data_IF_143233189631
#
_entry.id   IF_143233189631
#
_cell.length_a   1.000
_cell.length_b   1.000
_cell.length_c   1.000
_cell.angle_alpha   90.00
_cell.angle_beta   90.00
_cell.angle_gamma   90.00
#
_symmetry.space_group_name_H-M   'P 1'
#
loop_
_entity.id
_entity.type
_entity.pdbx_description
1 polymer ?
#
# COMPACT_ATOMS: atom_id res chain seq x y z
N UNK A 1 2.28 22.10 41.30
CA UNK A 1 2.23 20.61 41.28
C UNK A 1 1.17 20.11 40.15
N UNK A 2 2.43 20.32 38.70
CA UNK A 2 3.30 20.66 37.99
C UNK A 2 2.92 20.96 36.55
N UNK A 3 3.26 21.78 36.32
CA UNK A 3 3.46 22.12 34.63
C UNK A 3 3.08 21.14 33.78
N UNK A 4 1.63 21.47 33.23
CA UNK A 4 1.39 21.43 31.17
C UNK A 4 1.97 22.72 30.46
N UNK A 5 3.11 22.81 30.35
CA UNK A 5 2.96 24.16 29.52
C UNK A 5 2.25 23.56 28.61
N UNK A 6 1.61 24.67 27.55
CA UNK A 6 1.04 24.30 26.47
C UNK A 6 1.61 25.41 25.32
N UNK A 7 2.43 24.16 24.17
CA UNK A 7 2.85 24.72 22.94
C UNK A 7 1.47 26.07 22.56
N UNK A 8 2.40 26.43 21.35
CA UNK A 8 1.53 27.97 21.22
C UNK A 8 0.10 27.41 19.90
N UNK A 9 0.22 26.29 19.60
CA UNK A 9 -0.80 25.49 18.73
C UNK A 9 -2.26 25.50 19.28
N UNK A 10 -2.12 25.39 20.66
CA UNK A 10 -3.08 25.35 21.26
C UNK A 10 -4.30 26.93 21.18
N UNK A 11 -3.49 28.34 21.10
CA UNK A 11 -3.93 29.44 21.34
C UNK A 11 -4.67 29.61 19.88
N UNK A 12 -4.11 29.14 18.99
CA UNK A 12 -4.28 29.67 17.22
C UNK A 12 -5.55 28.61 17.17
N UNK A 13 -5.49 27.47 17.82
CA UNK A 13 -7.23 26.70 17.31
C UNK A 13 -8.36 27.34 18.46
N UNK A 14 -7.95 27.52 19.36
CA UNK A 14 -9.08 28.35 20.64
C UNK A 14 -9.23 29.81 19.80
N UNK A 15 -8.69 30.10 19.20
CA UNK A 15 -8.87 31.84 18.66
C UNK A 15 -9.44 31.42 17.28
N UNK A 16 -9.47 30.41 16.43
CA UNK A 16 -10.19 30.27 15.49
C UNK A 16 -11.64 29.69 15.63
N UNK A 17 -11.96 28.64 16.41
CA UNK A 17 -13.20 28.10 17.12
C UNK A 17 -14.09 29.16 17.62
N UNK A 18 -13.76 30.05 18.94
CA UNK A 18 -14.66 30.87 19.70
C UNK A 18 -14.28 32.07 17.97
N UNK A 19 -14.14 32.53 17.29
CA UNK A 19 -14.34 33.54 16.26
C UNK A 19 -15.51 32.89 15.21
N UNK A 20 -15.19 31.43 14.94
CA UNK A 20 -15.91 30.91 14.14
C UNK A 20 -17.71 30.96 14.70
N UNK A 21 -17.53 30.93 15.97
CA UNK A 21 -19.31 31.00 16.69
C UNK A 21 -19.64 32.73 17.20
N UNK A 22 -18.63 33.84 16.30
CA UNK A 22 -19.21 35.30 16.92
C UNK A 22 -18.99 35.27 18.21
N UNK A 23 -18.10 35.05 19.00
CA UNK A 23 -18.12 35.56 20.73
C UNK A 23 -16.86 35.95 21.03
N UNK A 24 -17.71 36.83 22.33
CA UNK A 24 -16.43 38.08 22.53
C UNK A 24 -15.08 37.51 22.99
N UNK A 25 -14.14 38.05 22.22
CA UNK A 25 -12.79 37.24 22.91
C UNK A 25 -11.91 37.91 24.62
N UNK A 26 -12.85 38.52 24.85
CA UNK A 26 -12.42 39.24 26.37
C UNK A 26 -12.44 38.60 27.27
N UNK A 27 -11.35 37.99 27.95
CA UNK A 27 -11.66 37.33 29.72
C UNK A 27 -10.17 36.48 29.82
N UNK A 28 -10.46 36.37 31.20
CA UNK A 28 -8.79 35.31 31.63
C UNK A 28 -8.95 33.92 30.98
N UNK A 29 -7.65 33.53 30.58
CA UNK A 29 -7.94 31.97 30.10
C UNK A 29 -8.45 31.30 30.80
N UNK A 30 -8.53 31.42 32.31
CA UNK A 30 -9.52 30.20 32.85
C UNK A 30 -11.28 30.44 32.43
N UNK A 31 -11.22 31.67 32.54
CA UNK A 31 -12.96 31.68 31.69
C UNK A 31 -13.16 31.01 30.48
N UNK A 32 -12.48 31.54 29.13
CA UNK A 32 -12.65 30.78 28.36
C UNK A 32 -12.72 29.55 27.90
N UNK A 33 -11.65 28.96 28.70
CA UNK A 33 -11.49 27.41 29.06
C UNK A 33 -12.83 27.08 29.15
N UNK A 34 -13.51 27.78 30.76
CA UNK A 34 -14.90 27.10 31.00
C UNK A 34 -15.87 27.11 30.21
N UNK A 35 -16.14 28.65 29.03
CA UNK A 35 -17.09 28.63 27.94
C UNK A 35 -17.24 27.20 27.18
N UNK A 36 -15.86 27.28 26.98
CA UNK A 36 -15.40 25.66 25.69
C UNK A 36 -15.95 24.89 25.98
N UNK A 37 -15.56 24.56 27.74
CA UNK A 37 -16.41 23.48 27.74
C UNK A 37 -17.66 22.87 27.78
N UNK A 38 -18.65 23.70 28.25
CA UNK A 38 -19.65 24.38 28.16
C UNK A 38 -20.37 23.95 26.77
N UNK A 39 -19.48 24.85 26.20
CA UNK A 39 -19.90 24.65 24.83
C UNK A 39 -19.85 23.32 24.67
N UNK A 40 -18.61 22.54 24.45
CA UNK A 40 -18.44 20.92 23.74
C UNK A 40 -19.58 20.28 24.40
N UNK A 41 -20.01 20.47 25.78
CA UNK A 41 -21.09 19.38 26.23
C UNK A 41 -22.47 19.79 26.03
N UNK A 42 -22.65 21.10 25.32
CA UNK A 42 -23.63 20.80 24.54
C UNK A 42 -24.00 20.81 22.80
N UNK A 43 -22.43 20.49 22.31
CA UNK A 43 -22.47 19.74 21.16
C UNK A 43 -21.81 18.18 21.03
N UNK A 44 -21.93 17.61 22.51
CA UNK A 44 -21.63 16.13 22.06
C UNK A 44 -23.06 15.75 22.09
N UNK A 45 -24.03 16.14 22.05
CA UNK A 45 -25.55 15.88 21.48
C UNK A 45 -25.61 15.61 19.83
N UNK A 46 -24.65 16.27 19.51
CA UNK A 46 -24.73 16.43 17.87
C UNK A 46 -23.90 16.61 16.84
N UNK A 47 -22.14 15.84 17.80
CA UNK A 47 -21.38 15.35 16.74
C UNK A 47 -20.89 14.29 17.43
N UNK A 48 -20.98 12.69 16.73
CA UNK A 48 -20.00 12.41 16.86
C UNK A 48 -20.56 10.65 15.48
N UNK A 49 -19.20 10.12 14.80
CA UNK A 49 -19.20 8.91 14.47
C UNK A 49 -19.78 8.77 12.96
N UNK A 50 -20.39 9.90 12.53
CA UNK A 50 -21.15 9.64 11.08
C UNK A 50 -20.56 9.29 9.69
N UNK A 51 -19.32 10.21 9.27
CA UNK A 51 -18.77 9.77 7.87
C UNK A 51 -17.24 8.75 8.04
N UNK A 52 -16.61 9.07 9.29
CA UNK A 52 -16.23 7.83 9.68
C UNK A 52 -15.86 6.49 9.26
N UNK A 53 -17.66 6.04 9.91
CA UNK A 53 -18.08 4.68 10.31
C UNK A 53 -18.42 4.17 8.56
N UNK A 54 -19.25 5.46 7.79
CA UNK A 54 -19.69 5.78 6.29
C UNK A 54 -18.11 5.17 5.50
N UNK A 55 -17.19 5.93 5.67
CA UNK A 55 -15.91 5.71 5.06
C UNK A 55 -15.36 4.51 5.05
N UNK A 56 -14.68 3.67 6.66
CA UNK A 56 -14.62 2.79 6.83
C UNK A 56 -15.63 1.24 6.15
N UNK A 57 -16.51 1.60 6.25
CA UNK A 57 -17.81 0.57 5.59
C UNK A 57 -17.32 0.27 4.15
N UNK A 58 -17.65 1.92 3.32
CA UNK A 58 -17.34 1.86 2.12
C UNK A 58 -16.04 1.42 1.48
N UNK A 59 -15.16 1.41 1.99
CA UNK A 59 -13.56 0.89 1.81
C UNK A 59 -13.49 -0.80 2.22
N UNK A 60 -14.31 -1.11 3.12
CA UNK A 60 -14.48 -2.66 3.34
C UNK A 60 -15.65 -3.25 1.84
N UNK A 61 -16.65 -2.59 1.54
CA UNK A 61 -17.30 -3.41 0.40
C UNK A 61 -16.41 -3.11 -0.60
N UNK A 62 -15.75 -2.29 -1.07
CA UNK A 62 -14.99 -2.07 -2.08
C UNK A 62 -13.91 -3.49 -2.16
N UNK A 63 -12.93 -3.24 -0.92
CA UNK A 63 -12.25 -4.61 -0.69
C UNK A 63 -12.78 -5.98 -1.22
N UNK A 64 -14.28 -6.01 -0.66
CA UNK A 64 -14.83 -7.33 -0.65
C UNK A 64 -14.89 -7.61 -1.89
N UNK A 65 -15.51 -6.43 -3.32
CA UNK A 65 -15.83 -6.90 -4.17
C UNK A 65 -14.26 -7.06 -5.25
N UNK A 66 -13.59 -6.35 -5.12
CA UNK A 66 -12.49 -6.85 -5.60
C UNK A 66 -11.69 -8.13 -5.25
N UNK A 67 -11.81 -8.49 -4.16
CA UNK A 67 -12.13 -10.08 -3.88
C UNK A 67 -12.77 -11.14 -4.88
N UNK A 68 -13.84 -10.94 -4.44
CA UNK A 68 -14.40 -11.22 -5.10
C UNK A 68 -14.56 -11.97 -6.93
N UNK A 69 -13.79 -11.16 -7.77
CA UNK A 69 -13.34 -10.91 -8.51
C UNK A 69 -12.19 -11.76 -8.86
N UNK A 70 -11.46 -11.52 -8.03
CA UNK A 70 -10.19 -12.21 -7.54
C UNK A 70 -10.26 -14.27 -8.08
N UNK A 71 -11.58 -14.27 -6.38
CA UNK A 71 -11.67 -15.28 -6.66
C UNK A 71 -12.55 -16.02 -7.72
N UNK A 72 -12.75 -15.18 -9.15
CA UNK A 72 -14.24 -15.20 -9.92
C UNK A 72 -15.07 -15.86 -9.14
N UNK A 73 -15.90 -14.99 -8.35
CA UNK A 73 -17.29 -15.46 -7.71
C UNK A 73 -18.34 -14.65 -8.17
N UNK A 74 -18.42 -15.12 -9.37
CA UNK A 74 -19.38 -13.57 -10.06
C UNK A 74 -20.62 -13.56 -9.18
N UNK A 75 -20.98 -14.56 -8.65
CA UNK A 75 -22.16 -14.64 -7.77
C UNK A 75 -22.34 -13.74 -6.28
N UNK A 76 -21.08 -13.61 -6.15
CA UNK A 76 -20.77 -12.42 -4.70
C UNK A 76 -20.01 -11.12 -5.19
N UNK A 77 -19.69 -10.98 -6.58
CA UNK A 77 -19.72 -9.81 -7.37
C UNK A 77 -20.71 -9.27 -7.59
N UNK A 78 -22.19 -10.01 -7.93
CA UNK A 78 -23.29 -9.25 -8.24
C UNK A 78 -23.67 -9.08 -7.00
N UNK A 79 -24.04 -10.07 -5.90
CA UNK A 79 -24.52 -9.82 -4.68
C UNK A 79 -23.68 -7.62 -3.99
N UNK A 80 -22.24 -8.25 -3.85
CA UNK A 80 -21.72 -6.83 -3.76
C UNK A 80 -22.33 -5.88 -4.55
N UNK A 81 -22.48 -5.59 -5.89
CA UNK A 81 -22.32 -4.10 -7.03
C UNK A 81 -23.92 -4.02 -6.53
N UNK A 82 -25.02 -4.88 -6.33
CA UNK A 82 -26.16 -4.68 -5.88
C UNK A 82 -26.18 -4.02 -4.97
N UNK A 83 -25.34 -4.28 -3.56
CA UNK A 83 -24.95 -3.19 -2.58
C UNK A 83 -24.17 -2.14 -2.35
N UNK A 84 -23.38 -1.57 -3.43
CA UNK A 84 -23.37 -0.13 -4.15
C UNK A 84 -21.38 -0.16 -4.30
N UNK A 85 -20.90 -1.38 -3.66
CA UNK A 85 -19.65 -1.75 -3.58
C UNK A 85 -19.06 -1.20 -4.67
N UNK A 86 -18.94 -1.05 -5.79
CA UNK A 86 -18.60 -0.71 -6.63
C UNK A 86 -18.03 1.15 -6.69
N UNK A 87 -19.04 1.38 -6.23
CA UNK A 87 -18.83 2.92 -5.84
C UNK A 87 -17.67 2.94 -4.96
N UNK A 88 -18.10 2.41 -3.74
CA UNK A 88 -16.69 1.92 -3.03
C UNK A 88 -15.59 1.75 -3.18
N UNK A 89 -15.48 0.96 -4.23
CA UNK A 89 -14.05 0.43 -4.93
C UNK A 89 -13.66 1.64 -5.89
N UNK A 90 -14.62 2.22 -6.22
CA UNK A 90 -14.04 3.54 -7.07
C UNK A 90 -13.43 4.56 -6.21
N UNK A 91 -14.41 5.07 -5.48
CA UNK A 91 -14.00 6.01 -4.44
C UNK A 91 -12.24 5.26 -3.25
N UNK A 92 -11.81 4.40 -3.61
CA UNK A 92 -10.79 4.72 -3.32
C UNK A 92 -9.62 4.08 -4.59
N UNK A 93 -10.14 3.91 -5.99
CA UNK A 93 -9.21 4.95 -6.80
C UNK A 93 -9.04 6.55 -6.95
N UNK A 94 -10.21 6.90 -6.87
CA UNK A 94 -10.82 8.15 -7.35
C UNK A 94 -9.63 9.50 -6.14
N UNK A 95 -9.78 9.13 -4.91
CA UNK A 95 -8.92 9.73 -3.84
C UNK A 95 -7.82 10.19 -3.62
N UNK A 96 -7.34 9.56 -5.12
CA UNK A 96 -5.46 10.06 -5.51
C UNK A 96 -5.70 10.92 -6.43
N UNK A 97 -6.26 11.72 -6.72
CA UNK A 97 -6.41 12.41 -8.06
C UNK A 97 -6.95 14.19 -7.59
N UNK A 98 -7.26 14.31 -6.64
CA UNK A 98 -7.59 15.69 -6.42
C UNK A 98 -6.86 16.75 -5.51
N UNK A 99 -5.49 16.25 -5.68
CA UNK A 99 -4.14 16.85 -4.57
C UNK A 99 -2.77 17.20 -5.99
N UNK A 100 -2.93 17.02 -7.16
CA UNK A 100 -1.81 17.84 -7.54
C UNK A 100 -2.53 18.74 -9.09
N UNK A 101 -3.32 19.57 -8.32
CA UNK A 101 -2.69 20.97 -9.43
C UNK A 101 -1.57 22.28 -8.96
N UNK A 102 -0.09 21.93 -9.10
CA UNK A 102 0.20 23.01 -9.36
C UNK A 102 1.85 22.64 -10.07
N UNK A 103 2.25 23.15 -10.32
CA UNK A 103 3.86 23.59 -11.26
C UNK A 103 4.25 22.51 -11.69
N UNK A 104 4.61 22.32 -13.22
CA UNK A 104 5.46 22.49 -14.38
C UNK A 104 6.71 21.93 -14.08
N UNK A 105 6.94 20.96 -15.63
CA UNK A 105 8.07 21.13 -15.98
C UNK A 105 9.30 20.15 -15.57
N UNK A 106 9.46 18.95 -16.26
CA UNK A 106 11.20 17.81 -16.15
C UNK A 106 11.46 17.16 -14.68
N UNK A 107 10.94 16.27 -14.93
CA UNK A 107 11.93 15.06 -14.51
C UNK A 107 11.85 13.69 -14.86
N UNK A 108 12.38 13.15 -15.85
CA UNK A 108 12.14 12.06 -16.30
C UNK A 108 12.28 10.94 -15.36
N UNK A 109 11.51 10.48 -14.31
CA UNK A 109 11.13 9.59 -13.46
C UNK A 109 9.42 9.00 -14.14
N UNK A 110 9.45 8.03 -14.43
CA UNK A 110 8.26 6.90 -14.47
C UNK A 110 6.93 7.00 -13.27
N UNK A 111 7.11 8.21 -12.84
CA UNK A 111 5.76 8.58 -11.93
C UNK A 111 4.85 8.41 -12.31
N UNK A 112 3.98 7.02 -11.98
CA UNK A 112 2.78 6.88 -11.66
C UNK A 112 2.31 7.45 -10.13
N UNK A 113 1.47 9.16 -10.49
CA UNK A 113 0.77 9.79 -9.55
C UNK A 113 -0.35 9.04 -9.04
N UNK A 114 0.52 7.83 -8.19
CA UNK A 114 -0.37 6.89 -7.50
C UNK A 114 -0.40 7.02 -5.88
N UNK A 115 -1.14 7.44 -5.43
CA UNK A 115 -1.39 7.60 -3.99
C UNK A 115 -1.54 6.55 -3.32
N UNK A 116 -1.81 5.69 -3.27
CA UNK A 116 -3.30 4.20 -3.04
C UNK A 116 -1.97 3.40 -2.47
N UNK A 117 -1.25 4.17 -0.92
CA UNK A 117 -0.50 3.24 -0.16
C UNK A 117 -1.68 2.62 1.06
N UNK A 118 -1.51 0.86 0.96
CA UNK A 118 -2.43 0.28 1.56
C UNK A 118 -1.72 -0.55 2.72
N UNK A 119 -1.75 0.60 4.13
CA UNK A 119 -1.36 -0.80 4.74
C UNK A 119 -2.46 -1.94 5.89
N UNK A 120 -1.27 -2.58 5.85
CA UNK A 120 -2.03 -3.64 6.66
C UNK A 120 -1.35 -3.22 8.02
N UNK A 121 -2.59 -2.91 9.22
CA UNK A 121 -2.20 -2.82 10.55
C UNK A 121 -2.56 -4.14 11.35
N UNK A 122 -1.43 -4.53 12.22
CA UNK A 122 -1.38 -5.58 12.93
C UNK A 122 -1.86 -5.25 14.41
N UNK A 123 -2.24 -4.70 15.51
CA UNK A 123 -1.61 -5.02 16.97
C UNK A 123 -2.18 -5.83 17.97
N UNK A 124 -2.00 -5.21 19.01
CA UNK A 124 -2.11 -6.38 19.83
C UNK A 124 -2.30 -5.58 21.21
N UNK A 125 -3.64 -6.03 22.01
CA UNK A 125 -3.61 -4.86 23.16
C UNK A 125 -3.35 -5.95 24.45
N UNK A 126 -2.21 -4.96 24.76
CA UNK A 126 -1.57 -4.62 26.17
C UNK A 126 -1.48 -3.79 27.16
N UNK A 127 -0.58 -3.59 28.26
CA UNK A 127 -0.09 -2.49 28.80
C UNK A 127 0.45 -1.42 28.22
N UNK A 128 0.46 -0.15 28.77
CA UNK A 128 1.18 1.00 27.56
C UNK A 128 2.83 0.68 27.79
N UNK A 129 3.59 1.10 26.63
CA UNK A 129 4.62 1.82 26.68
C UNK A 129 4.49 3.20 27.05
N UNK A 130 5.51 3.83 27.78
CA UNK A 130 5.38 5.10 28.24
C UNK A 130 5.88 6.32 27.04
N UNK A 131 6.06 6.26 25.88
CA UNK A 131 6.06 7.34 24.90
C UNK A 131 6.12 6.16 23.52
N UNK A 132 4.82 6.84 22.70
CA UNK A 132 5.12 6.27 20.96
C UNK A 132 4.66 7.03 20.17
N UNK A 133 5.77 7.56 19.37
CA UNK A 133 5.51 8.18 18.16
C UNK A 133 5.10 7.63 16.92
N UNK A 134 4.00 8.15 16.04
CA UNK A 134 3.68 7.74 14.42
C UNK A 134 4.47 9.05 13.68
N UNK A 135 4.92 8.08 12.99
CA UNK A 135 5.25 9.49 11.78
C UNK A 135 5.12 8.92 10.40
N UNK A 136 4.74 9.81 9.32
CA UNK A 136 4.75 9.24 7.87
C UNK A 136 5.02 10.40 7.09
N UNK A 137 6.25 10.22 6.27
CA UNK A 137 7.23 11.08 6.00
C UNK A 137 7.47 10.72 4.34
N UNK A 138 7.53 11.89 4.11
CA UNK A 138 8.34 11.23 2.47
C UNK A 138 10.16 11.14 2.85
N UNK A 139 10.21 10.64 1.49
CA UNK A 139 12.03 10.42 1.68
C UNK A 139 12.92 11.37 2.40
N UNK A 140 12.68 12.47 1.89
CA UNK A 140 13.95 13.65 2.09
C UNK A 140 13.62 14.21 3.65
N UNK A 141 12.37 14.11 4.48
CA UNK A 141 12.11 14.47 5.48
C UNK A 141 12.37 12.68 7.06
N UNK A 142 12.96 11.78 6.21
CA UNK A 142 13.12 10.37 6.68
C UNK A 142 14.34 10.06 7.80
N UNK A 143 15.42 10.97 7.51
CA UNK A 143 16.64 11.27 8.28
C UNK A 143 16.24 11.89 9.07
N UNK A 144 15.89 12.91 8.93
CA UNK A 144 15.77 13.96 10.09
C UNK A 144 14.59 13.49 11.40
N UNK A 145 13.52 13.00 11.10
CA UNK A 145 12.85 12.36 11.58
C UNK A 145 13.41 11.24 12.82
N UNK A 146 14.06 10.56 11.99
CA UNK A 146 14.73 9.50 12.73
C UNK A 146 16.11 10.09 13.97
N UNK A 147 16.60 11.19 13.05
CA UNK A 147 17.62 11.83 14.47
C UNK A 147 16.30 12.91 15.51
N UNK A 148 15.84 13.28 15.14
CA UNK A 148 14.77 13.79 15.94
C UNK A 148 14.25 12.69 16.93
N UNK A 149 14.00 11.65 16.54
CA UNK A 149 13.73 10.29 17.54
C UNK A 149 14.91 10.07 18.59
N UNK A 150 15.91 9.58 18.18
CA UNK A 150 16.87 9.45 18.71
C UNK A 150 17.29 10.36 19.73
N UNK A 151 17.38 12.03 19.37
CA UNK A 151 17.63 13.14 20.36
C UNK A 151 16.36 13.09 21.05
N UNK A 152 15.37 12.36 21.43
CA UNK A 152 14.14 11.98 22.71
C UNK A 152 14.67 11.12 23.23
N UNK A 153 15.77 10.14 22.83
CA UNK A 153 15.36 8.95 23.29
C UNK A 153 14.35 8.11 23.10
N UNK A 154 13.79 7.76 21.84
CA UNK A 154 13.09 7.25 20.92
C UNK A 154 13.96 6.38 20.44
N UNK A 155 13.66 4.72 20.19
CA UNK A 155 14.28 4.24 18.89
C UNK A 155 12.82 3.44 17.95
N UNK A 156 13.63 3.45 16.88
CA UNK A 156 12.41 2.90 16.13
C UNK A 156 12.51 1.44 16.24
N UNK A 157 10.99 1.16 16.17
CA UNK A 157 10.77 -0.28 16.32
C UNK A 157 10.50 -1.16 15.24
N UNK A 158 9.89 -0.39 14.69
CA UNK A 158 8.61 -0.57 13.08
C UNK A 158 9.27 0.69 11.76
N UNK A 159 9.75 0.10 11.11
CA UNK A 159 9.42 1.00 9.78
C UNK A 159 8.98 0.30 8.34
N UNK A 160 8.30 0.90 8.01
CA UNK A 160 7.75 0.46 6.96
C UNK A 160 7.60 1.60 5.59
N UNK A 161 7.42 0.69 4.46
CA UNK A 161 7.54 1.97 3.34
C UNK A 161 6.90 1.44 2.46
N UNK A 162 5.73 2.56 2.10
CA UNK A 162 5.03 2.33 0.62
C UNK A 162 4.99 3.40 -0.76
N UNK A 163 5.20 3.41 -1.69
CA UNK A 163 5.49 4.21 -2.94
C UNK A 163 5.92 5.40 -2.60
N UNK A 164 7.09 5.45 -1.65
CA UNK A 164 8.16 6.26 -1.11
C UNK A 164 7.49 7.12 -0.12
N UNK A 165 6.37 6.59 0.77
CA UNK A 165 6.20 7.72 1.62
C UNK A 165 6.75 6.22 3.08
N UNK A 166 7.25 6.96 3.70
CA UNK A 166 8.11 6.21 4.90
C UNK A 166 7.11 6.20 6.09
N UNK A 167 6.67 4.99 7.22
CA UNK A 167 6.51 5.13 8.14
C UNK A 167 7.36 4.37 9.19
N UNK A 168 7.41 5.21 9.95
CA UNK A 168 7.91 4.96 11.94
C UNK A 168 6.98 4.78 12.80
N UNK A 169 7.27 3.70 13.94
CA UNK A 169 6.88 3.87 14.91
C UNK A 169 8.26 3.78 15.75
N UNK A 170 7.69 4.49 16.60
CA UNK A 170 9.27 4.91 17.76
C UNK A 170 8.37 4.77 19.12
N UNK A 171 9.70 4.51 19.60
CA UNK A 171 9.02 4.12 21.49
C UNK A 171 10.60 4.03 22.04
N UNK A 172 9.76 4.17 23.21
CA UNK A 172 10.88 4.56 24.85
C UNK A 172 10.75 3.33 25.08
N UNK A 173 11.73 2.40 25.97
CA UNK A 173 11.92 1.20 27.12
C UNK A 173 11.47 0.15 26.18
N UNK A 174 12.10 -0.14 24.81
CA UNK A 174 12.04 -1.01 24.27
C UNK A 174 12.61 -2.43 24.55
N UNK A 175 13.46 -2.64 25.53
CA UNK A 175 14.52 -3.37 25.56
C UNK A 175 15.73 -3.41 24.90
N UNK A 176 15.55 -2.81 23.69
CA UNK A 176 16.40 -2.54 22.57
C UNK A 176 17.55 -1.40 23.50
N UNK A 177 19.08 -1.45 23.01
CA UNK A 177 20.08 -0.83 23.47
C UNK A 177 20.30 0.17 21.99
N UNK A 178 21.40 0.92 22.15
CA UNK A 178 22.20 1.85 21.13
C UNK A 178 21.66 1.24 19.75
N UNK A 179 20.70 2.01 18.93
CA UNK A 179 20.19 1.71 17.53
C UNK A 179 21.58 2.44 16.65
N UNK A 180 21.53 1.65 15.51
CA UNK A 180 22.36 2.52 14.47
C UNK A 180 21.30 2.45 13.21
N UNK A 181 21.15 3.43 12.25
CA UNK A 181 20.67 2.92 10.77
C UNK A 181 21.47 3.48 9.52
N UNK A 182 20.50 3.15 8.58
CA UNK A 182 21.50 3.36 7.26
C UNK A 182 20.32 3.65 6.18
N UNK A 183 19.78 4.66 5.69
CA UNK A 183 19.15 5.26 4.87
C UNK A 183 19.94 4.83 2.92
N UNK A 184 20.07 3.26 2.39
CA UNK A 184 20.85 3.26 1.48
C UNK A 184 20.07 2.80 0.06
N UNK A 185 20.99 3.50 -0.86
CA UNK A 185 20.16 3.41 -2.69
C UNK A 185 20.71 1.95 -2.73
N UNK A 186 21.16 0.73 -2.26
CA UNK A 186 21.36 -0.57 -2.21
C UNK A 186 20.32 -1.13 -0.89
N UNK A 187 19.53 -2.24 -1.55
CA UNK A 187 18.94 -2.58 -1.28
C UNK A 187 19.42 -4.37 -0.01
N UNK A 188 19.43 -3.39 1.02
CA UNK A 188 20.58 -4.63 2.03
C UNK A 188 21.78 -3.98 1.65
N UNK A 189 22.32 -2.82 2.35
CA UNK A 189 23.59 -2.93 2.08
C UNK A 189 24.76 -4.13 3.07
N UNK A 190 25.49 -5.00 1.87
CA UNK A 190 26.45 -6.09 2.74
C UNK A 190 27.16 -5.15 3.45
N UNK A 191 27.98 -4.80 2.99
CA UNK A 191 29.26 -3.94 3.53
C UNK A 191 29.02 -3.73 4.96
N UNK A 192 28.27 -2.97 5.22
CA UNK A 192 27.54 -2.08 6.11
C UNK A 192 27.39 -2.99 7.16
N UNK A 193 25.61 -3.64 6.97
CA UNK A 193 26.13 -5.00 7.82
C UNK A 193 26.68 -5.98 8.46
N UNK A 194 27.83 -6.12 7.31
CA UNK A 194 28.59 -7.21 7.99
C UNK A 194 29.68 -6.44 8.99
N UNK A 195 29.94 -5.21 9.05
CA UNK A 195 30.87 -4.45 9.84
C UNK A 195 29.50 -4.01 11.46
N UNK A 196 28.56 -4.10 11.21
CA UNK A 196 27.45 -3.31 12.30
C UNK A 196 27.48 -5.13 12.84
N UNK A 197 27.67 -6.17 12.34
CA UNK A 197 27.76 -7.68 13.10
C UNK A 197 28.69 -7.51 13.91
N UNK A 198 30.06 -7.32 13.42
CA UNK A 198 31.14 -7.22 14.45
C UNK A 198 31.18 -6.59 15.37
N UNK A 199 30.43 -5.46 15.27
CA UNK A 199 30.59 -4.59 16.41
C UNK A 199 28.82 -4.84 17.18
N UNK A 200 28.63 -6.40 17.30
CA UNK A 200 27.34 -7.02 17.79
C UNK A 200 25.86 -5.65 17.42
N UNK A 201 25.42 -5.54 16.69
CA UNK A 201 24.41 -4.85 16.36
C UNK A 201 24.00 -6.16 15.43
N UNK A 202 22.42 -5.97 15.92
CA UNK A 202 21.25 -7.17 14.76
C UNK A 202 20.32 -5.85 14.26
N UNK A 203 20.07 -6.66 12.88
CA UNK A 203 18.96 -5.79 12.03
C UNK A 203 17.12 -6.28 13.15
N UNK A 204 16.68 -5.09 13.17
CA UNK A 204 15.78 -5.52 14.29
C UNK A 204 14.63 -4.41 13.91
N UNK A 205 14.70 -3.76 12.63
CA UNK A 205 13.91 -3.63 11.60
C UNK A 205 14.22 -2.28 9.84
N UNK A 206 13.75 -3.01 9.22
CA UNK A 206 14.27 -2.88 7.34
C UNK A 206 12.54 -2.53 7.01
N UNK A 207 12.64 -1.84 5.98
CA UNK A 207 11.91 -1.44 4.73
C UNK A 207 12.31 -0.80 3.60
N UNK A 208 11.82 -1.01 2.80
CA UNK A 208 12.33 -0.62 0.90
C UNK A 208 11.44 0.39 0.55
N UNK A 209 11.96 1.08 -0.45
CA UNK A 209 10.85 1.57 -0.90
C UNK A 209 11.66 1.23 -2.99
N UNK A 210 10.43 1.76 -3.38
CA UNK A 210 9.88 1.45 -5.11
C UNK A 210 11.46 1.98 -5.82
N UNK A 211 11.86 3.01 -5.79
CA UNK A 211 13.22 3.20 -6.51
C UNK A 211 13.87 1.93 -5.89
N UNK A 212 14.06 0.90 -5.04
CA UNK A 212 15.16 0.54 -4.59
C UNK A 212 16.09 0.56 -3.10
N UNK A 213 16.09 1.87 -2.93
CA UNK A 213 16.23 2.45 -1.66
C UNK A 213 15.31 1.36 -0.31
N UNK A 214 16.73 1.22 0.35
CA UNK A 214 15.82 1.27 2.18
C UNK A 214 16.47 1.65 3.09
N UNK A 215 16.11 1.82 3.61
CA UNK A 215 16.43 1.76 5.93
C UNK A 215 16.02 0.64 6.37
N UNK A 216 17.83 0.07 6.78
CA UNK A 216 18.04 -1.04 7.72
C UNK A 216 18.38 -0.14 8.96
N UNK A 217 17.27 -0.77 10.11
CA UNK A 217 17.60 -0.15 11.66
C UNK A 217 18.64 -1.38 12.39
N UNK A 218 19.47 -1.29 12.69
CA UNK A 218 20.09 -2.30 13.74
C UNK A 218 20.31 -1.97 15.44
N UNK A 219 20.13 -2.75 16.23
CA UNK A 219 20.40 -2.31 17.37
C UNK A 219 20.97 -3.32 18.23
N UNK A 220 21.77 -2.56 19.21
CA UNK A 220 22.16 -3.88 20.44
C UNK A 220 21.44 -4.29 21.48
N UNK A 221 21.68 -5.51 22.53
CA UNK A 221 21.00 -5.47 23.71
C UNK A 221 19.70 -6.37 23.36
N UNK A 222 19.96 -7.11 21.89
CA UNK A 222 19.03 -8.05 21.40
C UNK A 222 19.31 -9.02 22.04
N UNK A 223 18.06 -9.72 22.10
CA UNK A 223 17.91 -11.30 22.45
C UNK A 223 18.52 -12.47 21.53
N UNK A 224 18.58 -11.82 20.41
CA UNK A 224 19.47 -12.32 18.78
C UNK A 224 20.85 -13.18 19.63
N UNK A 225 21.01 -14.30 18.97
CA UNK A 225 22.36 -14.58 19.31
C UNK A 225 23.20 -15.06 17.84
N UNK A 226 22.51 -15.04 16.63
CA UNK A 226 22.88 -15.01 15.06
C UNK A 226 22.06 -15.02 14.38
N UNK A 227 22.36 -14.26 13.23
CA UNK A 227 21.81 -13.37 12.07
C UNK A 227 21.95 -13.58 10.91
N UNK A 228 20.85 -14.18 9.62
CA UNK A 228 21.32 -14.34 8.62
C UNK A 228 20.11 -13.62 7.99
N UNK A 229 20.45 -13.10 6.55
CA UNK A 229 19.72 -12.72 5.78
C UNK A 229 19.58 -12.84 4.31
N UNK A 230 18.84 -12.58 3.38
CA UNK A 230 18.74 -13.06 1.93
C UNK A 230 17.69 -12.42 1.07
N UNK A 231 18.38 -11.45 0.43
CA UNK A 231 17.69 -11.07 -0.91
C UNK A 231 17.47 -11.61 -2.16
N UNK A 232 16.33 -11.82 -2.46
CA UNK A 232 15.49 -12.55 -3.72
C UNK A 232 14.64 -11.83 -4.53
N UNK A 233 14.68 -11.78 -5.98
CA UNK A 233 13.45 -11.43 -6.84
C UNK A 233 11.97 -12.34 -6.36
N UNK A 234 12.12 -13.56 -5.77
CA UNK A 234 11.01 -13.94 -5.43
C UNK A 234 11.14 -14.49 -3.65
N UNK A 235 10.19 -14.12 -2.69
CA UNK A 235 9.79 -14.82 -1.83
C UNK A 235 11.21 -16.18 -1.72
N UNK A 236 12.05 -16.24 -0.95
CA UNK A 236 13.25 -17.07 -0.83
C UNK A 236 12.36 -18.35 0.26
N UNK A 237 11.44 -19.17 0.20
CA UNK A 237 11.44 -19.96 0.83
C UNK A 237 11.75 -21.27 0.96
N UNK A 238 12.27 -21.56 0.31
CA UNK A 238 13.10 -23.05 0.17
C UNK A 238 14.29 -22.87 1.50
N UNK A 239 14.98 -21.54 1.52
CA UNK A 239 15.88 -20.89 2.11
C UNK A 239 15.35 -20.86 3.67
N UNK A 240 14.33 -20.13 3.61
CA UNK A 240 13.68 -20.11 5.27
C UNK A 240 13.64 -21.10 5.69
N UNK A 241 13.13 -22.56 5.10
CA UNK A 241 12.78 -23.56 5.36
C UNK A 241 13.93 -24.02 5.79
N UNK A 242 14.75 -24.13 5.08
CA UNK A 242 16.03 -25.05 5.45
C UNK A 242 17.00 -24.06 6.84
N UNK A 243 16.72 -22.94 7.13
CA UNK A 243 17.20 -21.98 8.15
C UNK A 243 16.27 -22.38 9.60
N UNK A 244 14.82 -22.82 9.07
CA UNK A 244 14.02 -22.59 10.42
C UNK A 244 14.50 -23.99 11.02
N UNK A 245 14.79 -25.33 9.92
CA UNK A 245 15.67 -26.44 11.13
C UNK A 245 16.46 -26.21 11.33
N UNK A 246 17.80 -25.10 10.92
CA UNK A 246 19.26 -24.86 11.71
C UNK A 246 18.55 -23.92 13.16
N UNK A 247 17.54 -23.67 13.71
CA UNK A 247 16.91 -23.00 14.53
C UNK A 247 16.61 -21.41 14.49
N UNK A 248 16.58 -21.06 13.18
CA UNK A 248 16.64 -19.41 12.88
C UNK A 248 14.78 -19.19 13.00
N UNK A 249 14.59 -17.83 12.96
CA UNK A 249 13.17 -17.19 12.98
C UNK A 249 13.66 -15.98 12.31
N UNK A 250 12.32 -15.56 11.24
CA UNK A 250 12.29 -14.79 10.51
C UNK A 250 11.86 -13.51 11.85
N UNK A 251 12.60 -12.59 11.60
CA UNK A 251 12.39 -11.28 11.98
C UNK A 251 12.43 -10.06 11.67
N UNK A 252 12.53 -10.00 10.37
CA UNK A 252 12.18 -8.95 9.68
C UNK A 252 12.16 -9.20 8.21
N UNK A 253 11.21 -8.86 7.71
CA UNK A 253 10.68 -9.14 5.95
C UNK A 253 10.56 -7.71 5.09
N UNK A 254 11.60 -7.54 4.22
CA UNK A 254 10.56 -5.79 3.44
C UNK A 254 10.82 -6.13 2.01
N UNK A 255 10.27 -5.54 1.22
CA UNK A 255 10.51 -5.59 -0.23
C UNK A 255 10.47 -4.11 -0.96
N UNK A 256 11.36 -3.95 -1.87
CA UNK A 256 12.14 -3.33 -2.19
C UNK A 256 12.17 -3.11 -3.86
N UNK A 257 11.23 -2.59 -4.67
CA UNK A 257 11.61 -2.59 -6.17
C UNK A 257 11.13 -4.12 -6.54
N UNK A 258 10.41 -4.72 -6.03
CA UNK A 258 9.46 -6.23 -6.60
C UNK A 258 10.52 -7.08 -5.96
N UNK A 259 11.61 -7.00 -5.47
CA UNK A 259 13.03 -7.53 -4.68
C UNK A 259 12.19 -7.94 -2.99
N UNK A 260 12.59 -8.93 -2.97
CA UNK A 260 12.15 -9.51 -1.30
C UNK A 260 13.42 -9.64 -0.26
N UNK A 261 13.36 -8.82 0.60
CA UNK A 261 14.51 -9.47 1.88
C UNK A 261 13.72 -9.72 2.54
N UNK A 262 14.64 -11.16 3.34
CA UNK A 262 14.49 -12.04 4.92
C UNK A 262 15.09 -12.20 5.57
N UNK A 263 15.66 -11.56 6.93
CA UNK A 263 16.18 -11.49 8.01
C UNK A 263 15.76 -12.62 8.51
N UNK A 264 16.20 -13.27 9.32
CA UNK A 264 16.03 -14.86 10.22
C UNK A 264 17.41 -14.38 10.81
N UNK A 265 16.83 -14.85 12.18
CA UNK A 265 17.53 -14.74 14.34
C UNK A 265 17.44 -16.18 14.21
N UNK A 266 18.18 -16.49 15.22
CA UNK A 266 18.37 -17.27 16.80
C UNK A 266 18.28 -16.34 17.94
N UNK A 267 17.87 -16.96 18.78
CA UNK A 267 17.50 -16.20 20.19
C UNK A 267 16.13 -15.67 20.61
N UNK A 268 15.34 -15.72 19.72
CA UNK A 268 14.36 -14.62 19.30
C UNK A 268 13.42 -14.96 20.54
N UNK A 269 13.24 -16.51 21.31
CA UNK A 269 11.95 -16.66 21.88
C UNK A 269 10.56 -17.44 21.18
N UNK A 270 10.65 -16.96 20.28
CA UNK A 270 9.60 -17.66 19.45
C UNK A 270 9.45 -19.53 18.99
N UNK A 271 8.57 -20.25 19.58
CA UNK A 271 8.28 -21.36 19.85
C UNK A 271 8.38 -21.86 18.24
N UNK A 272 7.02 -21.85 17.57
CA UNK A 272 6.92 -21.99 16.24
C UNK A 272 6.69 -21.35 15.20
N UNK A 273 7.06 -20.76 14.06
CA UNK A 273 6.10 -19.96 13.11
C UNK A 273 6.14 -20.52 11.43
N UNK A 274 4.79 -19.70 10.92
CA UNK A 274 4.61 -20.35 9.82
C UNK A 274 4.45 -18.83 8.82
N UNK A 275 4.66 -19.26 7.38
CA UNK A 275 4.55 -18.07 6.92
C UNK A 275 3.49 -18.26 5.26
N UNK A 276 2.32 -17.60 5.36
CA UNK A 276 1.61 -17.46 4.18
C UNK A 276 1.87 -16.53 3.27
N UNK A 277 1.73 -17.30 1.99
CA UNK A 277 2.06 -15.86 0.90
C UNK A 277 0.45 -16.01 0.45
N UNK A 278 -0.03 -14.84 0.20
CA UNK A 278 -1.37 -14.23 -0.16
C UNK A 278 -1.36 -13.22 -1.34
N UNK A 279 -2.35 -13.62 -2.17
CA UNK A 279 -2.47 -12.46 -3.23
C UNK A 279 -3.47 -11.79 -3.47
N UNK A 280 -4.42 -11.95 -1.75
CA UNK A 280 -5.71 -10.74 -1.86
C UNK A 280 -5.64 -11.15 -0.41
N UNK A 281 -6.66 -9.76 0.31
CA UNK A 281 -6.61 -9.69 1.56
C UNK A 281 -8.25 -9.30 1.58
N UNK A 282 -9.16 -10.04 2.61
CA UNK A 282 -9.26 -10.97 3.27
C UNK A 282 -8.85 -12.04 2.84
N UNK A 283 -7.90 -12.99 3.38
CA UNK A 283 -7.41 -14.69 3.26
C UNK A 283 -7.95 -15.31 4.55
N UNK A 284 -8.81 -16.37 4.39
CA UNK A 284 -9.17 -17.49 4.81
C UNK A 284 -7.73 -18.15 5.68
N UNK A 285 -7.11 -18.34 5.18
CA UNK A 285 -5.73 -18.86 6.00
C UNK A 285 -5.10 -18.18 6.84
N UNK A 286 -5.48 -16.50 6.69
CA UNK A 286 -4.67 -15.61 7.57
C UNK A 286 -5.69 -15.96 8.96
N UNK A 287 -6.82 -16.20 8.60
CA UNK A 287 -8.21 -15.64 9.60
C UNK A 287 -8.18 -17.52 10.79
N UNK A 288 -7.41 -18.20 10.00
CA UNK A 288 -7.60 -19.58 10.25
C UNK A 288 -5.80 -19.91 11.18
N UNK A 289 -5.33 -19.02 10.94
CA UNK A 289 -3.79 -18.92 11.60
C UNK A 289 -4.07 -18.27 13.38
N UNK A 290 -4.89 -16.69 12.59
CA UNK A 290 -5.16 -15.95 13.77
C UNK A 290 -5.92 -16.57 14.99
N UNK A 291 -6.90 -17.33 14.58
CA UNK A 291 -8.21 -18.49 15.32
C UNK A 291 -7.64 -19.32 16.17
N UNK A 292 -6.12 -19.77 15.36
CA UNK A 292 -4.95 -20.44 16.16
C UNK A 292 -4.52 -20.29 16.95
N UNK A 293 -4.75 -19.23 17.26
CA UNK A 293 -3.34 -18.01 18.67
C UNK A 293 -2.20 -18.14 17.77
N UNK A 294 -1.88 -17.96 16.61
CA UNK A 294 -1.04 -17.64 16.24
C UNK A 294 -0.96 -15.94 15.77
N UNK A 295 0.15 -15.57 15.80
CA UNK A 295 0.59 -13.99 16.00
C UNK A 295 1.25 -13.72 14.87
N UNK A 296 0.99 -12.59 13.82
CA UNK A 296 1.42 -12.22 12.79
C UNK A 296 2.65 -11.47 13.47
N UNK A 297 3.90 -11.53 13.17
CA UNK A 297 4.97 -10.52 13.85
C UNK A 297 5.97 -10.44 12.54
N UNK A 298 5.53 -10.60 11.74
CA UNK A 298 6.37 -9.60 10.39
C UNK A 298 5.05 -9.87 9.07
N UNK A 299 5.39 -8.78 8.40
CA UNK A 299 4.58 -8.83 7.04
C UNK A 299 5.05 -7.41 6.02
N UNK A 300 5.38 -8.08 4.70
CA UNK A 300 6.13 -7.39 3.60
C UNK A 300 5.41 -8.06 2.23
N UNK A 301 5.31 -6.59 1.80
CA UNK A 301 4.40 -7.43 -0.24
C UNK A 301 5.17 -6.76 -1.30
N UNK A 302 4.91 -7.21 -2.40
CA UNK A 302 4.99 -7.00 -3.62
C UNK A 302 3.72 -6.36 -3.79
N UNK A 303 3.35 -6.08 -5.43
CA UNK A 303 2.29 -5.64 -6.07
C UNK A 303 1.32 -7.24 -6.10
N UNK A 304 1.82 -8.19 -6.34
CA UNK A 304 1.23 -9.73 -6.58
C UNK A 304 0.85 -10.54 -5.28
N UNK A 305 1.81 -9.92 -4.36
CA UNK A 305 2.33 -11.36 -3.05
C UNK A 305 2.18 -10.81 -2.03
N UNK A 306 1.52 -10.54 -0.85
CA UNK A 306 1.91 -10.57 0.21
C UNK A 306 2.81 -11.44 1.45
N UNK A 307 3.66 -11.63 1.90
CA UNK A 307 4.14 -12.68 3.44
C UNK A 307 3.83 -12.04 4.33
N UNK A 308 2.80 -12.74 5.09
CA UNK A 308 2.43 -12.91 6.51
C UNK A 308 3.22 -13.76 7.32
N UNK A 309 3.91 -13.53 8.25
CA UNK A 309 4.42 -14.29 9.25
C UNK A 309 4.03 -14.42 10.61
N UNK A 310 3.80 -15.95 10.93
CA UNK A 310 3.04 -16.05 11.87
C UNK A 310 4.04 -16.96 13.04
N UNK A 311 3.76 -16.57 14.34
CA UNK A 311 4.76 -17.09 14.98
C UNK A 311 3.82 -17.01 16.10
N UNK A 312 3.94 -18.13 17.29
CA UNK A 312 3.24 -18.55 18.57
C UNK A 312 4.92 -18.52 19.92
N UNK A 313 4.15 -17.23 20.60
CA UNK A 313 5.12 -17.46 21.74
C UNK A 313 5.00 -18.47 23.05
N UNK A 314 6.01 -18.55 23.93
CA UNK A 314 6.15 -19.38 24.73
C UNK A 314 4.65 -18.87 26.08
N UNK A 315 4.50 -17.73 25.93
CA UNK A 315 3.56 -17.06 27.30
C UNK A 315 2.30 -15.98 26.79
N UNK A 316 2.24 -15.72 25.44
CA UNK A 316 0.89 -14.91 25.37
C UNK A 316 0.00 -15.43 24.88
N UNK A 317 -1.10 -14.75 25.98
CA UNK A 317 -2.27 -14.81 26.13
C UNK A 317 -3.81 -13.80 25.07
N UNK A 318 -2.84 -12.89 24.53
CA UNK A 318 -3.85 -11.64 24.37
C UNK A 318 -3.97 -11.80 22.81
N UNK A 319 -5.50 -11.81 22.53
CA UNK A 319 -6.04 -11.37 20.85
C UNK A 319 -5.43 -10.34 20.16
N UNK A 320 -4.63 -10.55 19.07
CA UNK A 320 -4.15 -9.62 17.99
C UNK A 320 -5.65 -9.06 17.16
N UNK A 321 -5.33 -8.12 16.44
CA UNK A 321 -6.55 -7.20 15.58
C UNK A 321 -5.36 -7.24 14.22
N UNK A 322 -6.12 -7.31 13.22
CA UNK A 322 -5.33 -7.39 11.96
C UNK A 322 -6.47 -6.11 10.92
N UNK A 323 -6.35 -5.31 10.11
CA UNK A 323 -6.76 -4.73 9.52
C UNK A 323 -6.54 -3.54 8.34
N UNK A 324 -7.01 -2.98 7.78
CA UNK A 324 -6.45 -2.58 6.41
C UNK A 324 -7.09 -1.14 6.23
N UNK A 325 -6.38 -0.13 6.17
CA UNK A 325 -6.47 1.31 6.25
C UNK A 325 -5.34 1.79 4.50
N UNK A 326 -6.03 3.15 4.31
CA UNK A 326 -5.31 3.48 3.37
C UNK A 326 -4.49 4.94 3.90
N UNK A 327 -4.91 5.31 5.22
CA UNK A 327 -4.37 6.50 5.59
C UNK A 327 -3.87 6.22 7.04
N UNK A 328 -2.30 6.52 7.76
CA UNK A 328 -1.31 6.53 8.39
C UNK A 328 -1.06 7.67 8.99
N UNK A 329 -1.20 7.31 10.97
CA UNK A 329 -1.79 6.38 11.63
C UNK A 329 -3.75 6.37 11.51
N UNK A 330 -3.95 4.87 11.15
CA UNK A 330 -5.11 5.40 10.92
C UNK A 330 -6.65 5.30 11.85
N UNK A 331 -7.43 5.99 11.99
CA UNK A 331 -8.58 6.07 13.17
C UNK A 331 -8.45 5.02 14.34
N UNK A 332 -8.71 3.60 14.18
CA UNK A 332 -8.56 2.60 14.48
C UNK A 332 -7.06 2.67 15.42
N UNK A 333 -6.07 3.37 15.04
CA UNK A 333 -4.72 3.40 15.71
C UNK A 333 -5.00 4.25 16.28
N UNK A 334 -5.16 5.75 16.30
CA UNK A 334 -5.76 7.11 17.00
C UNK A 334 -6.42 6.60 18.16
N UNK A 335 -7.93 6.16 17.74
CA UNK A 335 -9.06 5.53 19.31
C UNK A 335 -8.08 4.52 19.93
N UNK A 336 -7.26 3.34 19.46
CA UNK A 336 -6.49 2.68 20.37
C UNK A 336 -6.37 3.35 21.08
N UNK A 337 -5.03 4.33 20.51
CA UNK A 337 -3.96 4.97 21.53
C UNK A 337 -4.49 5.91 22.36
N UNK A 338 -5.53 6.23 22.30
CA UNK A 338 -6.57 7.47 23.12
C UNK A 338 -7.16 6.68 24.44
N UNK A 339 -6.95 5.61 24.48
CA UNK A 339 -7.31 4.17 24.88
C UNK A 339 -6.47 3.06 26.09
N UNK A 340 -4.81 3.89 25.91
CA UNK A 340 -3.71 3.58 25.91
C UNK A 340 -3.10 1.97 25.37
N UNK A 341 -3.39 1.39 24.03
CA UNK A 341 -3.29 -0.11 23.54
C UNK A 341 -2.36 0.60 22.01
N UNK A 342 -1.68 -0.43 21.66
CA UNK A 342 -0.63 -0.49 21.16
C UNK A 342 -0.25 -1.43 19.83
N UNK A 343 0.05 -0.87 18.72
CA UNK A 343 0.31 -1.64 17.42
C UNK A 343 1.54 -2.17 17.30
N UNK A 344 1.45 -3.34 17.31
CA UNK A 344 2.63 -4.25 17.40
C UNK A 344 3.42 -4.33 15.96
N UNK A 345 2.81 -4.49 14.28
CA UNK A 345 3.39 -4.27 13.45
C UNK A 345 2.62 -3.88 11.86
N UNK A 346 3.33 -2.84 11.04
CA UNK A 346 2.48 -1.95 10.18
C UNK A 346 3.13 -2.99 8.71
N UNK A 347 2.25 -3.49 8.01
CA UNK A 347 2.93 -3.75 6.67
C UNK A 347 2.47 -3.50 5.33
N UNK A 348 3.16 -3.51 4.42
CA UNK A 348 2.68 -2.64 2.90
C UNK A 348 2.67 -4.01 1.86
N UNK A 349 1.83 -4.47 1.66
CA UNK A 349 2.00 -4.39 0.18
C UNK A 349 1.35 -3.39 -1.10
N UNK A 350 1.28 -3.06 -2.19
CA UNK A 350 0.29 -2.45 -3.08
C UNK A 350 -0.28 -3.45 -3.35
N UNK A 351 -1.53 -4.01 -2.61
CA UNK A 351 -2.81 -4.26 -3.67
C UNK A 351 -2.57 -2.98 -4.01
N UNK A 352 -2.19 -3.37 -5.92
CA UNK A 352 -3.04 -2.16 -6.76
C UNK A 352 -4.05 -2.08 -6.33
N UNK A 353 -4.80 -0.88 -6.03
CA UNK A 353 -5.96 -0.87 -5.84
C UNK A 353 -6.79 -1.36 -7.46
N UNK A 354 -6.45 -1.82 -8.32
CA UNK A 354 -7.16 -2.71 -9.42
C UNK A 354 -8.53 -2.09 -9.22
N UNK A 355 -8.91 -1.65 -10.35
CA UNK A 355 -10.43 -1.54 -10.40
C UNK A 355 -11.00 -3.00 -10.71
N UNK A 356 -12.07 -3.07 -10.32
CA UNK A 356 -12.39 -4.29 -10.32
C UNK A 356 -12.66 -4.79 -11.34
N UNK A 357 -12.77 -3.99 -12.73
CA UNK A 357 -13.03 -3.84 -13.47
C UNK A 357 -11.75 -4.31 -14.33
N UNK A 358 -10.70 -3.64 -14.64
CA UNK A 358 -9.08 -3.79 -14.87
C UNK A 358 -8.76 -5.44 -14.38
N UNK A 359 -8.82 -5.68 -13.01
CA UNK A 359 -8.69 -7.03 -12.43
C UNK A 359 -9.20 -8.03 -13.58
N UNK A 360 -10.61 -8.07 -13.61
CA UNK A 360 -11.67 -9.22 -14.57
C UNK A 360 -10.38 -9.06 -15.86
N UNK A 361 -10.37 -7.55 -16.68
CA UNK A 361 -9.88 -8.18 -17.56
C UNK A 361 -8.44 -8.59 -17.75
N UNK A 362 -7.70 -7.99 -16.45
CA UNK A 362 -6.01 -8.64 -16.59
C UNK A 362 -6.20 -10.09 -16.25
N UNK A 363 -7.38 -11.04 -15.50
CA UNK A 363 -7.30 -12.37 -15.56
C UNK A 363 -8.05 -13.08 -16.88
N UNK A 364 -8.23 -11.98 -18.12
CA UNK A 364 -8.92 -12.74 -18.61
C UNK A 364 -10.22 -13.50 -18.62
N UNK A 365 -11.12 -12.89 -17.62
CA UNK A 365 -11.93 -13.53 -17.13
C UNK A 365 -13.25 -12.50 -17.72
N UNK A 366 -13.99 -13.08 -18.94
CA UNK A 366 -14.93 -12.27 -19.59
C UNK A 366 -16.46 -12.28 -19.05
N UNK A 367 -16.70 -13.46 -18.17
CA UNK A 367 -17.90 -13.53 -17.75
C UNK A 367 -17.76 -12.46 -16.23
N UNK A 368 -16.68 -12.31 -15.68
CA UNK A 368 -16.68 -11.16 -14.26
C UNK A 368 -16.47 -9.94 -15.02
N UNK A 369 -15.85 -9.54 -16.26
CA UNK A 369 -16.36 -8.94 -16.76
C UNK A 369 -17.53 -7.73 -16.92
N UNK A 370 -18.45 -8.60 -17.74
CA UNK A 370 -19.96 -8.67 -18.03
C UNK A 370 -20.71 -8.56 -17.00
N UNK A 371 -19.79 -9.60 -15.91
CA UNK A 371 -21.00 -9.19 -14.48
C UNK A 371 -20.61 -7.46 -14.10
N UNK A 372 -19.62 -6.36 -14.29
CA UNK A 372 -19.31 -5.95 -13.47
C UNK A 372 -19.90 -4.73 -14.36
N UNK A 373 -19.79 -4.81 -15.74
CA UNK A 373 -20.26 -3.85 -16.59
C UNK A 373 -21.99 -3.83 -16.76
N UNK A 374 -22.45 -4.87 -16.79
CA UNK A 374 -23.62 -5.24 -16.37
C UNK A 374 -24.62 -3.91 -15.18
N UNK A 375 -23.59 -4.26 -14.23
CA UNK A 375 -23.46 -3.64 -12.88
C UNK A 375 -23.31 -2.04 -13.04
N UNK A 376 -23.00 -1.32 -14.08
CA UNK A 376 -22.23 0.02 -14.65
C UNK A 376 -20.64 0.33 -13.94
N UNK A 377 -20.16 -0.83 -14.89
CA UNK A 377 -18.66 -0.56 -15.32
C UNK A 377 -18.03 0.46 -15.69
N UNK A 378 -17.37 1.13 -16.08
CA UNK A 378 -17.08 1.94 -16.90
C UNK A 378 -16.13 1.59 -17.30
N UNK A 379 -16.19 1.03 -18.70
CA UNK A 379 -15.13 0.48 -19.30
C UNK A 379 -13.92 0.93 -20.45
N UNK A 380 -14.28 2.60 -19.80
CA UNK A 380 -13.33 3.37 -20.25
C UNK A 380 -12.17 4.06 -19.24
N UNK A 381 -12.27 3.21 -17.89
CA UNK A 381 -11.40 3.60 -17.25
C UNK A 381 -9.92 3.93 -17.24
N UNK A 382 -9.57 5.16 -16.58
CA UNK A 382 -8.09 5.10 -16.38
C UNK A 382 -7.62 5.62 -18.15
N UNK A 383 -8.72 5.97 -18.77
CA UNK A 383 -8.18 6.83 -19.82
C UNK A 383 -8.14 5.26 -21.31
N UNK A 384 -8.95 4.61 -20.57
CA UNK A 384 -8.79 3.56 -22.06
C UNK A 384 -7.81 2.43 -21.32
N UNK A 385 -7.30 2.57 -20.63
CA UNK A 385 -6.03 1.74 -19.99
C UNK A 385 -6.09 -0.42 -20.04
N UNK A 386 -7.68 -0.28 -19.68
CA UNK A 386 -8.02 -1.67 -19.71
C UNK A 386 -8.05 -2.29 -21.32
N UNK A 387 -8.87 -1.59 -21.89
CA UNK A 387 -8.44 -1.89 -23.22
C UNK A 387 -7.13 -1.92 -23.86
N UNK A 388 -6.06 -1.06 -23.92
CA UNK A 388 -5.03 -0.84 -23.98
C UNK A 388 -4.02 -2.22 -23.61
N UNK A 389 -4.37 -2.41 -22.71
CA UNK A 389 -3.69 -3.68 -21.85
C UNK A 389 -4.39 -4.70 -22.67
N UNK A 390 -5.53 -5.42 -22.55
CA UNK A 390 -5.97 -6.39 -23.19
C UNK A 390 -5.39 -6.33 -25.03
N UNK A 391 -5.12 -5.35 -25.35
CA UNK A 391 -4.50 -5.46 -27.03
C UNK A 391 -2.90 -5.02 -26.88
N UNK A 392 -2.36 -4.77 -25.62
CA UNK A 392 -0.75 -5.22 -25.49
C UNK A 392 -0.24 -6.43 -25.56
N UNK A 393 -1.51 -7.22 -24.54
CA UNK A 393 -0.78 -8.71 -24.45
C UNK A 393 -1.47 -9.52 -25.48
N UNK A 394 -2.03 -8.90 -26.45
CA UNK A 394 -2.69 -10.07 -27.96
C UNK A 394 -3.83 -10.42 -27.37
N UNK A 395 -4.37 -10.37 -26.67
CA UNK A 395 -5.51 -11.10 -25.81
C UNK A 395 -6.75 -10.81 -26.81
N UNK A 396 -7.00 -11.98 -27.55
CA UNK A 396 -8.19 -11.95 -28.45
C UNK A 396 -9.47 -12.08 -28.48
N UNK A 397 -9.80 -12.78 -27.45
CA UNK A 397 -10.74 -13.03 -26.70
C UNK A 397 -11.54 -11.49 -25.48
N UNK A 398 -10.44 -11.34 -25.62
CA UNK A 398 -10.88 -9.97 -24.45
C UNK A 398 -10.79 -8.96 -25.07
N UNK A 399 -10.45 -8.68 -26.26
CA UNK A 399 -10.50 -7.60 -27.23
C UNK A 399 -11.67 -7.49 -28.26
N UNK A 400 -12.19 -9.17 -28.45
CA UNK A 400 -12.87 -9.08 -29.10
C UNK A 400 -14.64 -8.61 -28.11
N UNK A 401 -13.99 -8.58 -26.95
CA UNK A 401 -15.14 -9.02 -25.91
C UNK A 401 -15.45 -7.20 -25.52
N UNK A 402 -13.94 -6.68 -25.10
CA UNK A 402 -14.37 -5.27 -25.01
C UNK A 402 -15.09 -4.22 -26.22
N UNK A 403 -14.73 -4.75 -27.46
CA UNK A 403 -15.51 -4.33 -28.62
C UNK A 403 -16.97 -4.45 -28.69
N UNK A 404 -17.12 -5.59 -28.25
CA UNK A 404 -18.43 -5.67 -28.18
C UNK A 404 -19.63 -5.17 -26.95
N UNK A 405 -18.22 -4.71 -25.71
CA UNK A 405 -18.91 -3.97 -25.04
C UNK A 405 -19.08 -2.48 -25.30
N UNK A 406 -18.14 -2.04 -26.28
CA UNK A 406 -18.94 -0.68 -26.87
C UNK A 406 -18.09 -0.09 -26.39
N UNK A 407 -16.42 -0.43 -26.14
CA UNK A 407 -14.76 0.29 -25.61
C UNK A 407 -14.20 1.01 -26.99
N UNK A 408 -14.29 2.36 -26.79
CA UNK A 408 -13.65 3.34 -27.73
C UNK A 408 -12.29 3.05 -28.39
N UNK A 409 -12.24 2.10 -29.26
CA UNK A 409 -11.09 1.58 -30.16
C UNK A 409 -9.97 2.32 -30.12
N UNK A 410 -10.50 3.71 -30.41
CA UNK A 410 -9.47 5.08 -30.58
C UNK A 410 -9.25 5.68 -29.20
N UNK A 411 -10.03 4.97 -28.01
CA UNK A 411 -9.15 5.65 -26.60
C UNK A 411 -7.48 5.95 -26.87
N UNK A 412 -7.49 7.21 -26.57
CA UNK A 412 -5.47 7.28 -26.01
C UNK A 412 -5.75 7.62 -24.65
N UNK A 413 -4.74 6.44 -24.03
CA UNK A 413 -4.53 6.99 -22.91
C UNK A 413 -3.17 8.08 -22.62
N UNK A 414 -3.15 8.79 -21.03
CA UNK A 414 -2.79 9.67 -20.73
C UNK A 414 -1.17 10.32 -21.89
N UNK A 415 -0.49 9.64 -22.93
CA UNK A 415 0.58 9.57 -23.86
C UNK A 415 0.24 9.93 -25.08
N UNK A 416 -1.16 9.84 -25.26
CA UNK A 416 -1.71 9.33 -26.85
C UNK A 416 -2.00 8.14 -26.95
N UNK A 417 -1.23 7.18 -26.44
CA UNK A 417 -1.19 5.66 -27.44
C UNK A 417 -2.90 5.08 -27.22
N UNK A 418 -3.00 4.72 -28.23
CA UNK A 418 -3.93 3.81 -28.67
C UNK A 418 -4.35 2.01 -28.38
N UNK A 419 -5.19 1.45 -28.09
CA UNK A 419 -5.06 0.05 -28.42
C UNK A 419 -3.84 -0.59 -29.68
N UNK A 420 -4.41 0.42 -30.95
CA UNK A 420 -3.75 0.04 -31.94
C UNK A 420 -1.84 0.53 -31.96
N UNK A 421 -1.61 1.32 -31.48
CA UNK A 421 -0.16 1.79 -30.96
C UNK A 421 0.49 0.27 -30.19
N UNK A 422 -0.64 0.12 -28.95
CA UNK A 422 0.28 -1.19 -27.86
C UNK A 422 0.30 -2.48 -28.76
N UNK A 423 -0.22 -2.66 -29.87
CA UNK A 423 -0.89 -3.85 -30.47
C UNK A 423 0.27 -3.63 -31.31
N UNK A 424 0.59 -2.58 -31.73
CA UNK A 424 1.59 -2.71 -32.85
C UNK A 424 3.07 -3.25 -32.29
N UNK A 425 3.49 -2.02 -30.86
CA UNK A 425 4.28 -2.06 -30.63
C UNK A 425 5.12 -3.67 -30.00
N UNK A 426 3.75 -4.36 -29.75
CA UNK A 426 4.31 -5.74 -29.08
C UNK A 426 3.75 -7.00 -30.27
N UNK A 427 3.67 -6.66 -31.20
CA UNK A 427 3.50 -7.35 -32.63
C UNK A 427 2.22 -8.42 -32.85
N UNK A 428 1.16 -8.06 -32.01
CA UNK A 428 -0.32 -8.59 -31.80
C UNK A 428 -1.11 -8.66 -33.10
N UNK A 429 -0.75 -9.67 -34.58
CA UNK A 429 -0.98 -9.51 -35.70
C UNK A 429 -2.90 -9.62 -36.15
N UNK A 430 -3.41 -10.45 -35.32
CA UNK A 430 -4.95 -10.77 -35.29
C UNK A 430 -5.75 -9.91 -34.26
N UNK A 431 -5.26 -9.16 -33.42
CA UNK A 431 -5.97 -7.94 -32.68
C UNK A 431 -5.14 -6.99 -33.27
N UNK A 432 -4.40 -6.81 -33.91
CA UNK A 432 -4.19 -5.22 -34.91
C UNK A 432 -5.21 -5.44 -36.04
N UNK A 433 -5.66 -6.23 -36.83
CA UNK A 433 -7.00 -7.18 -37.55
C UNK A 433 -7.97 -6.74 -36.68
N UNK A 434 -8.37 -6.79 -35.92
CA UNK A 434 -9.81 -6.71 -35.17
C UNK A 434 -10.03 -5.38 -34.69
N UNK A 435 -8.93 -4.50 -34.51
CA UNK A 435 -9.16 -3.08 -34.22
C UNK A 435 -9.00 -2.46 -35.13
N UNK A 436 -8.73 -2.83 -36.36
CA UNK A 436 -8.41 -2.11 -37.67
C UNK A 436 -9.66 -2.06 -38.44
N UNK A 437 -10.24 -3.60 -38.58
CA UNK A 437 -11.73 -4.08 -38.78
C UNK A 437 -12.77 -3.07 -38.28
N UNK A 438 -12.60 -3.09 -36.71
CA UNK A 438 -13.42 -2.04 -36.04
C UNK A 438 -13.21 -0.44 -35.77
N UNK A 439 -12.97 0.02 -37.03
CA UNK A 439 -12.41 1.45 -37.08
C UNK A 439 -11.61 1.82 -35.99
N UNK A 440 -9.95 1.60 -35.82
CA UNK A 440 -9.07 1.90 -35.48
C UNK A 440 -8.27 2.66 -36.41
N UNK A 441 -8.09 4.00 -36.05
CA UNK A 441 -7.97 5.18 -36.53
C UNK A 441 -5.86 4.63 -36.66
N UNK A 442 -5.43 3.98 -37.78
CA UNK A 442 -4.14 3.67 -38.44
C UNK A 442 -3.53 4.63 -38.60
N UNK A 443 -3.80 6.07 -38.10
CA UNK A 443 -2.74 6.98 -38.64
C UNK A 443 -2.60 8.15 -37.76
N UNK A 444 -3.09 7.44 -36.26
CA UNK A 444 -3.33 8.99 -34.94
C UNK A 444 -1.99 8.17 -34.48
N UNK A 445 -1.38 9.56 -33.85
CA UNK A 445 -0.14 10.00 -33.42
C UNK A 445 -0.06 9.82 -31.84
N UNK A 446 0.84 8.90 -31.12
CA UNK A 446 0.74 9.14 -29.90
C UNK A 446 1.76 10.42 -29.56
N UNK A 447 2.10 11.09 -28.66
CA UNK A 447 2.77 12.44 -27.94
C UNK A 447 3.86 12.57 -28.60
N UNK A 448 4.57 11.41 -28.78
CA UNK A 448 6.10 11.02 -28.66
C UNK A 448 6.02 10.90 -30.70
N UNK A 449 5.13 11.46 -31.45
CA UNK A 449 4.86 11.49 -32.62
C UNK A 449 5.12 9.76 -33.47
N UNK A 450 5.03 8.96 -32.66
CA UNK A 450 4.82 7.60 -33.19
C UNK A 450 3.86 7.25 -33.97
N UNK A 451 3.35 6.53 -34.40
CA UNK A 451 2.38 5.55 -35.28
C UNK A 451 2.13 4.29 -35.31
N UNK A 452 0.97 3.54 -34.87
CA UNK A 452 1.48 2.14 -34.92
C UNK A 452 2.30 1.76 -36.21
N UNK A 453 2.38 2.01 -37.45
CA UNK A 453 3.39 1.72 -38.15
C UNK A 453 4.74 1.99 -37.80
N UNK A 454 5.05 3.26 -37.71
CA UNK A 454 6.23 3.72 -37.26
C UNK A 454 6.42 2.68 -36.09
N UNK A 455 6.16 2.38 -34.93
CA UNK A 455 6.24 1.55 -33.40
C UNK A 455 6.38 0.11 -34.01
N UNK A 456 5.65 0.03 -35.02
CA UNK A 456 5.70 -1.75 -35.16
C UNK A 456 7.11 -2.21 -36.34
N UNK A 457 7.45 -1.18 -37.55
CA UNK A 457 8.66 -1.18 -38.03
C UNK A 457 10.01 -0.92 -37.21
N UNK A 458 9.67 -0.11 -36.00
CA UNK A 458 10.73 0.01 -35.15
C UNK A 458 11.03 -1.11 -34.18
N UNK A 459 10.42 -1.91 -34.05
CA UNK A 459 9.98 -3.15 -33.22
C UNK A 459 10.51 -4.54 -34.43
N UNK A 460 10.65 -4.65 -35.65
CA UNK A 460 10.67 -5.44 -36.79
C UNK A 460 9.36 -5.95 -36.78
N UNK A 461 7.91 -5.56 -36.59
CA UNK A 461 6.57 -7.00 -36.39
C UNK A 461 6.40 -6.23 -38.11
N UNK A 462 6.52 -7.18 -39.01
CA UNK A 462 6.56 -7.25 -40.08
C UNK A 462 5.18 -7.63 -40.42
N UNK A 463 4.40 -8.25 -40.05
CA UNK A 463 3.03 -8.55 -40.31
C UNK A 463 2.25 -7.22 -39.54
N UNK A 464 2.26 -6.59 -38.72
CA UNK A 464 1.64 -5.83 -38.69
C UNK A 464 1.99 -4.74 -39.92
N UNK A 465 3.25 -4.66 -39.91
CA UNK A 465 3.70 -3.22 -40.87
C UNK A 465 2.66 -3.62 -42.06
N UNK A 466 2.39 -5.05 -42.52
CA UNK A 466 1.59 -5.36 -43.54
C UNK A 466 0.44 -5.07 -43.89
N UNK A 467 -0.57 -5.41 -42.70
CA UNK A 467 -1.59 -5.24 -42.27
C UNK A 467 -2.15 -3.84 -42.11
N UNK A 468 -1.07 -2.40 -41.34
CA UNK A 468 -1.53 -1.61 -41.50
C UNK A 468 -1.58 -0.83 -42.73
N UNK A 469 -0.50 -0.73 -43.22
CA UNK A 469 -0.07 -0.08 -44.59
C UNK A 469 -1.31 -0.92 -46.02
N UNK A 470 -1.77 -2.23 -45.66
CA UNK A 470 -2.93 -2.80 -46.75
C UNK A 470 -4.34 -1.87 -45.83
N UNK A 471 -4.48 -1.65 -45.01
CA UNK A 471 -6.01 -0.73 -44.36
C UNK A 471 -5.64 0.78 -44.79
N UNK A 472 -4.65 1.50 -45.04
CA UNK A 472 -5.14 3.32 -45.05
C UNK A 472 -3.84 3.43 -44.87
#
# INVERSE_FOLDING_TARGET
>A
MDDITPSDLTVVALRAALKKRGESMTGSKAALVKRLKCAIDADASAMTTGEAKENATTARDGIALVEAVHRGDVDAVRALVAAGALVAARALVGRSREQDDDDGDDDDGDGDGDNDALYVIVYGIGEPRRMRHYHDVDAAALQRCVDEGDEKGLLVTQVSCARNRWTLVMESDTGFGNQCWELSKEFLPKEWILERWDEDYFVTALAGANDGSCLVIMSKNTSYKRQSYKSCDHFPLSWVEKKTKDGFRVTAIATSNERWAVVMSQGTGFVSQCIELVTSWPSVAVQAHLDSGSRITCCAGTPDKVAFVFSKLQTSSGTQHVGVTTTFPSEQIIEQQAIGRHIQHIAFGGLYWRDPLFLAIEKSDTSMVRALLDAGADVEIFSGAPFGFAAARGDEAMVEFLIDAAADVNKADDKGWTPLHRTAWNGHEAVARMLIDSGADVNKTNFDGGTPLSLAAENGHESIVRVVINSG
#
